data_IF_647986737781
#
_entry.id   IF_647986737781
#
_cell.length_a   1.000
_cell.length_b   1.000
_cell.length_c   1.000
_cell.angle_alpha   90.00
_cell.angle_beta   90.00
_cell.angle_gamma   90.00
#
_symmetry.space_group_name_H-M   'P 1'
#
loop_
_entity.id
_entity.type
_entity.pdbx_description
1 polymer ?
#
# COMPACT_ATOMS: atom_id res chain seq x y z
N UNK A 1 -39.57 4.29 2.08
CA UNK A 1 -38.96 4.30 2.61
C UNK A 1 -37.83 2.93 2.91
N UNK A 2 -36.39 3.34 2.43
CA UNK A 2 -35.52 3.16 2.34
C UNK A 2 -35.15 1.75 3.63
N UNK A 3 -34.14 0.76 2.92
CA UNK A 3 -32.95 0.10 3.89
C UNK A 3 -32.56 -0.49 2.91
N UNK A 4 -31.66 -0.05 2.41
CA UNK A 4 -30.40 -0.76 1.31
C UNK A 4 -30.10 -1.86 2.39
N UNK A 5 -29.77 -3.11 1.68
CA UNK A 5 -29.08 -4.10 2.10
C UNK A 5 -27.32 -3.54 2.37
N UNK A 6 -26.63 -2.63 3.73
CA UNK A 6 -25.71 -2.79 3.33
C UNK A 6 -24.86 -3.65 3.17
N UNK A 7 -24.41 -4.06 1.74
CA UNK A 7 -23.42 -5.40 1.30
C UNK A 7 -21.95 -5.55 2.37
N UNK A 8 -22.04 -5.89 3.67
CA UNK A 8 -20.69 -6.03 4.34
C UNK A 8 -19.91 -7.11 3.12
N UNK A 9 -19.01 -6.19 2.23
CA UNK A 9 -18.05 -7.17 1.73
C UNK A 9 -16.58 -6.17 2.58
N UNK A 10 -16.84 -7.30 3.93
CA UNK A 10 -15.98 -7.51 4.41
C UNK A 10 -14.87 -8.35 4.54
N UNK A 11 -14.09 -7.82 3.13
CA UNK A 11 -12.77 -8.21 2.60
C UNK A 11 -11.64 -7.67 3.38
N UNK A 12 -11.91 -7.45 4.75
CA UNK A 12 -10.68 -6.16 5.01
C UNK A 12 -9.70 -7.40 5.49
N UNK A 13 -8.70 -7.37 4.64
CA UNK A 13 -7.53 -7.23 4.97
C UNK A 13 -6.94 -6.39 6.27
N UNK A 14 -7.51 -6.94 6.87
CA UNK A 14 -6.55 -5.94 8.17
C UNK A 14 -5.47 -5.54 8.22
N UNK A 15 -5.34 -4.03 7.91
CA UNK A 15 -3.54 -3.52 7.76
C UNK A 15 -2.86 -4.04 9.16
N UNK A 16 -2.26 -4.42 8.49
CA UNK A 16 -0.61 -5.16 9.41
C UNK A 16 -0.04 -4.21 10.68
N UNK A 17 -0.01 -3.00 9.68
CA UNK A 17 0.30 -1.76 10.28
C UNK A 17 0.08 -0.49 9.39
N UNK A 18 -1.09 0.00 10.58
CA UNK A 18 -0.15 2.13 10.01
C UNK A 18 0.35 2.76 10.45
N UNK A 19 1.22 3.52 9.72
CA UNK A 19 2.20 4.29 9.87
C UNK A 19 2.07 5.95 9.29
N UNK A 20 2.14 6.25 9.97
CA UNK A 20 2.90 8.07 9.87
C UNK A 20 3.70 8.81 9.24
N UNK A 21 3.79 8.79 7.48
CA UNK A 21 4.93 8.83 6.78
C UNK A 21 5.17 10.65 6.63
N UNK A 22 6.34 11.48 6.48
CA UNK A 22 5.96 12.75 5.96
C UNK A 22 6.31 12.82 4.31
N UNK A 23 5.55 13.26 3.61
CA UNK A 23 5.54 13.18 2.09
C UNK A 23 6.49 14.56 1.93
N UNK A 24 7.07 14.03 0.45
CA UNK A 24 8.23 15.42 0.27
C UNK A 24 6.99 16.75 0.18
N UNK A 25 6.01 16.88 0.04
CA UNK A 25 5.61 18.20 0.01
C UNK A 25 5.05 18.75 1.32
N UNK A 26 5.42 18.18 2.12
CA UNK A 26 5.69 18.87 4.01
C UNK A 26 4.34 18.40 4.53
N UNK A 27 3.47 17.43 4.00
CA UNK A 27 2.19 16.93 4.05
C UNK A 27 2.53 15.86 5.30
N UNK A 28 2.45 14.93 6.21
CA UNK A 28 2.37 14.03 6.80
C UNK A 28 0.87 12.87 6.36
N UNK A 29 1.08 11.73 5.79
CA UNK A 29 -0.16 10.87 5.50
C UNK A 29 0.02 9.78 6.19
N UNK A 30 -1.24 9.24 6.43
CA UNK A 30 -1.61 7.95 7.16
C UNK A 30 -1.08 6.61 6.03
N UNK A 31 -0.23 5.75 6.51
CA UNK A 31 -0.13 5.01 5.27
C UNK A 31 -0.58 3.19 5.93
N UNK A 32 -1.27 2.38 4.86
CA UNK A 32 -1.79 0.87 5.19
C UNK A 32 -0.55 -0.07 4.91
N UNK A 33 -0.06 -0.58 5.43
CA UNK A 33 0.93 -1.78 4.99
C UNK A 33 -0.27 -2.90 5.32
N UNK A 34 -0.70 -3.42 3.89
CA UNK A 34 -1.02 -4.67 3.94
C UNK A 34 0.04 -5.72 3.56
N UNK A 35 0.08 -7.23 3.91
CA UNK A 35 1.40 -8.13 4.29
C UNK A 35 1.93 -7.53 4.94
N UNK A 36 3.03 -8.63 4.88
CA UNK A 36 4.64 -8.91 5.63
C UNK A 36 5.74 -9.61 4.76
N UNK A 37 6.60 -9.31 4.91
CA UNK A 37 7.86 -9.85 3.94
C UNK A 37 7.74 -11.35 4.24
N UNK A 38 7.39 -11.65 5.67
CA UNK A 38 7.38 -12.97 6.13
C UNK A 38 6.09 -13.88 5.43
N UNK A 39 5.06 -13.11 5.17
CA UNK A 39 3.56 -13.58 4.54
C UNK A 39 3.77 -13.68 2.91
N UNK A 40 4.87 -13.80 2.65
CA UNK A 40 5.74 -13.79 1.33
C UNK A 40 5.92 -13.46 -0.11
N UNK A 41 4.46 -13.11 -0.06
CA UNK A 41 3.87 -12.69 -1.89
C UNK A 41 3.50 -11.77 -2.02
N UNK A 42 3.43 -10.69 -0.88
CA UNK A 42 2.79 -9.33 -1.40
C UNK A 42 2.31 -8.00 -0.35
N UNK A 43 3.02 -7.21 -0.47
CA UNK A 43 3.10 -5.79 0.15
C UNK A 43 2.20 -4.84 -0.80
N UNK A 44 0.92 -4.01 0.13
CA UNK A 44 0.36 -3.26 -0.37
C UNK A 44 0.66 -2.10 0.54
N UNK A 45 0.83 -0.95 -0.15
CA UNK A 45 1.36 0.29 0.68
C UNK A 45 -0.16 1.63 0.12
N UNK A 46 -1.38 1.80 1.52
CA UNK A 46 -2.19 2.71 0.96
C UNK A 46 -2.35 3.97 1.52
N UNK A 47 -2.88 5.20 0.82
CA UNK A 47 -2.76 6.22 1.37
C UNK A 47 -4.31 6.48 1.36
N UNK A 48 -4.90 6.32 2.60
CA UNK A 48 -6.46 6.80 2.45
C UNK A 48 -6.97 7.70 2.10
N UNK A 49 -8.19 7.60 0.78
CA UNK A 49 -8.91 8.00 0.03
C UNK A 49 -7.82 8.54 -1.43
N UNK A 50 -6.38 8.02 -1.20
CA UNK A 50 -5.40 8.57 -1.95
C UNK A 50 -5.05 6.82 -2.73
N UNK A 51 -3.95 6.54 -3.29
CA UNK A 51 -3.24 5.84 -4.30
C UNK A 51 -2.69 4.65 -3.25
N UNK A 52 -3.08 3.46 -4.27
CA UNK A 52 -2.62 2.41 -3.18
C UNK A 52 -1.57 1.69 -4.80
N UNK A 53 -0.07 1.19 -4.04
CA UNK A 53 0.82 1.07 -4.75
C UNK A 53 1.09 -0.86 -4.38
N UNK A 54 1.08 -1.75 -5.38
CA UNK A 54 0.97 -3.02 -4.78
C UNK A 54 2.30 -3.29 -5.42
N UNK A 55 3.20 -4.35 -4.09
CA UNK A 55 4.42 -4.93 -4.83
C UNK A 55 4.50 -6.23 -4.51
N UNK A 56 4.85 -7.17 -5.61
CA UNK A 56 5.42 -8.37 -5.50
C UNK A 56 6.38 -9.08 -4.70
N UNK A 57 6.96 -9.53 -3.80
CA UNK A 57 8.01 -9.81 -2.83
C UNK A 57 8.72 -10.80 -3.55
N UNK A 58 9.75 -10.89 -3.83
CA UNK A 58 10.93 -11.96 -4.07
C UNK A 58 12.29 -12.13 -3.19
N UNK A 59 12.41 -12.67 -2.93
CA UNK A 59 13.52 -12.82 -1.87
C UNK A 59 13.26 -11.68 -0.34
N UNK A 60 14.66 -10.82 -0.22
CA UNK A 60 14.18 -9.65 0.43
C UNK A 60 14.10 -8.21 -0.27
N UNK A 61 13.33 -8.36 -1.63
CA UNK A 61 13.37 -6.98 -2.30
C UNK A 61 11.88 -7.25 -3.12
N UNK A 62 11.09 -5.96 -3.03
CA UNK A 62 9.77 -5.88 -3.20
C UNK A 62 9.40 -5.17 -4.75
N UNK A 63 9.52 -5.85 -5.76
CA UNK A 63 8.83 -5.52 -6.74
C UNK A 63 7.76 -4.33 -7.16
N UNK A 64 7.72 -3.34 -8.06
CA UNK A 64 6.42 -2.85 -8.12
C UNK A 64 5.59 -3.45 -8.79
N UNK A 65 4.24 -4.06 -8.82
CA UNK A 65 3.40 -4.89 -9.62
C UNK A 65 2.47 -3.87 -10.14
N UNK A 66 1.88 -3.09 -9.39
CA UNK A 66 1.11 -1.85 -10.43
C UNK A 66 0.52 -0.77 -9.15
N UNK A 67 -0.26 0.39 -9.75
CA UNK A 67 -0.51 1.40 -9.35
C UNK A 67 -1.82 1.36 -9.10
N UNK A 68 -2.76 1.45 -8.16
CA UNK A 68 -4.15 2.47 -8.39
C UNK A 68 -4.44 3.49 -7.56
N UNK A 69 -5.58 4.00 -8.48
CA UNK A 69 -5.85 5.61 -7.75
C UNK A 69 -6.75 5.37 -6.61
N UNK A 70 -7.50 6.23 -6.10
CA UNK A 70 -8.72 6.22 -5.67
C UNK A 70 -9.81 5.28 -5.82
N UNK A 71 -10.47 5.00 -7.00
CA UNK A 71 -11.26 4.36 -7.06
C UNK A 71 -11.23 3.16 -7.83
N UNK A 72 -9.73 2.53 -7.57
CA UNK A 72 -9.38 1.14 -7.78
C UNK A 72 -8.49 1.16 -9.37
N UNK A 73 -8.99 1.94 -9.78
CA UNK A 73 -8.26 2.24 -11.26
C UNK A 73 -6.95 1.71 -11.28
N UNK A 74 -6.40 1.11 -12.69
CA UNK A 74 -5.07 1.15 -12.44
C UNK A 74 -4.62 2.15 -13.26
N UNK A 75 -3.15 2.69 -12.99
CA UNK A 75 -2.81 3.97 -13.17
C UNK A 75 -1.37 3.20 -13.95
N UNK A 76 -0.67 4.57 -14.97
CA UNK A 76 0.55 4.34 -14.85
C UNK A 76 0.91 6.19 -13.95
N UNK A 77 2.19 5.74 -13.21
CA UNK A 77 2.61 6.70 -12.14
C UNK A 77 4.09 6.16 -11.43
N UNK A 78 4.73 7.28 -12.29
CA UNK A 78 6.37 7.00 -10.80
C UNK A 78 6.23 6.73 -9.80
N UNK A 79 7.10 6.09 -8.85
CA UNK A 79 6.98 5.52 -7.56
C UNK A 79 7.50 6.78 -6.95
N UNK A 80 6.81 7.30 -5.69
CA UNK A 80 7.32 8.05 -4.72
C UNK A 80 8.50 8.09 -4.34
N UNK A 81 9.28 8.75 -4.00
CA UNK A 81 10.90 8.86 -2.92
C UNK A 81 10.53 7.87 -1.62
N UNK A 82 9.18 8.61 -0.87
CA UNK A 82 8.85 8.13 0.36
C UNK A 82 8.62 6.47 0.96
N UNK A 83 8.11 6.12 -0.38
CA UNK A 83 7.50 4.56 -0.22
C UNK A 83 8.96 3.66 -0.21
N UNK A 84 10.07 3.91 -0.61
CA UNK A 84 11.20 2.81 -0.48
C UNK A 84 11.18 2.33 1.11
N UNK A 85 11.55 3.55 1.96
CA UNK A 85 11.68 3.94 3.27
C UNK A 85 10.87 2.79 4.04
N UNK A 86 9.08 2.92 3.51
CA UNK A 86 8.27 2.36 3.83
C UNK A 86 8.10 1.11 3.80
N UNK A 87 8.98 0.43 2.99
CA UNK A 87 8.55 -0.94 2.82
C UNK A 87 9.92 -1.61 3.22
N UNK A 88 11.09 -0.89 3.59
CA UNK A 88 12.43 -1.14 4.06
C UNK A 88 11.78 -1.50 5.83
N UNK A 89 10.62 -0.73 6.53
CA UNK A 89 10.11 -1.17 7.68
C UNK A 89 9.27 -2.32 7.86
N UNK A 90 8.80 -2.76 6.97
CA UNK A 90 8.45 -3.88 7.16
C UNK A 90 9.28 -5.12 7.25
N UNK A 91 10.69 -4.79 6.51
CA UNK A 91 11.88 -6.00 6.76
C UNK A 91 12.76 -6.41 5.46
N UNK A 92 12.36 -5.84 4.40
CA UNK A 92 12.77 -5.92 3.24
C UNK A 92 14.09 -5.03 2.91
N UNK A 93 15.09 -5.59 1.98
CA UNK A 93 15.47 -4.28 2.22
C UNK A 93 16.10 -3.48 0.76
N UNK A 94 14.98 -3.57 0.09
CA UNK A 94 14.38 -2.41 -0.57
C UNK A 94 13.75 -2.71 -2.19
N UNK A 95 13.28 -1.94 -2.77
CA UNK A 95 12.45 -1.66 -4.13
C UNK A 95 13.22 -2.35 -5.24
N UNK A 96 12.94 -3.11 -6.26
CA UNK A 96 13.52 -3.15 -7.45
C UNK A 96 12.36 -2.92 -8.49
N UNK A 97 12.98 -1.47 -9.15
CA UNK A 97 12.66 -0.65 -9.96
C UNK A 97 12.33 -0.68 -11.56
#
# INVERSE_FOLDING_TARGET
>A
MSRIATRSESNATNPLEEIAVDLPDGRTARVEITGLPTNRARVDVRVPNGRQWIFGVNGDVAGLVMVLNQNGQRIDDELPAWIEPVIQRTGLEGIDS
#
